data_IF_498143967767
#
_entry.id   IF_498143967767
#
_cell.length_a   1.000
_cell.length_b   1.000
_cell.length_c   1.000
_cell.angle_alpha   90.00
_cell.angle_beta   90.00
_cell.angle_gamma   90.00
#
_symmetry.space_group_name_H-M   'P 1'
#
loop_
_entity.id
_entity.type
_entity.pdbx_description
1 polymer ?
#
# COMPACT_ATOMS: atom_id res chain seq x y z
N UNK A 1 -8.83 -5.08 -8.52
CA UNK A 1 -7.38 -4.64 -9.65
C UNK A 1 -6.40 -3.99 -8.47
N UNK A 2 -5.34 -4.01 -8.43
CA UNK A 2 -4.55 -3.28 -8.08
C UNK A 2 -4.43 -1.96 -8.20
N UNK A 3 -4.56 -1.04 -7.54
CA UNK A 3 -4.11 0.29 -7.42
C UNK A 3 -2.61 0.44 -7.53
N UNK A 4 -2.37 1.01 -8.58
CA UNK A 4 -0.70 0.93 -8.94
C UNK A 4 -0.18 2.64 -8.59
N UNK A 5 0.86 2.96 -7.81
CA UNK A 5 1.83 3.84 -7.58
C UNK A 5 3.10 4.09 -7.96
N UNK A 6 3.43 4.60 -8.91
CA UNK A 6 5.26 4.59 -8.99
C UNK A 6 5.59 6.41 -9.13
N UNK A 7 6.38 6.19 -7.93
CA UNK A 7 6.74 7.63 -7.54
C UNK A 7 8.59 7.24 -7.30
N UNK A 8 9.41 7.94 -8.26
CA UNK A 8 10.58 8.14 -7.79
C UNK A 8 11.21 6.75 -7.53
N UNK A 9 11.07 6.33 -8.72
CA UNK A 9 11.32 4.42 -8.42
C UNK A 9 11.54 3.46 -7.37
N UNK A 10 9.83 4.15 -6.38
CA UNK A 10 9.02 3.11 -6.05
C UNK A 10 7.79 2.46 -6.73
N UNK A 11 7.54 1.32 -6.29
CA UNK A 11 6.31 0.61 -7.46
C UNK A 11 5.27 0.70 -5.66
N UNK A 12 4.12 1.12 -5.54
CA UNK A 12 3.14 0.74 -4.70
C UNK A 12 1.60 -0.30 -5.25
N UNK A 13 1.99 -1.13 -4.45
CA UNK A 13 0.74 -1.75 -4.82
C UNK A 13 -0.23 -2.23 -4.16
N UNK A 14 -1.47 -1.51 -4.13
CA UNK A 14 -2.69 -1.48 -3.12
C UNK A 14 -3.45 -2.55 -3.42
N UNK A 15 -3.56 -3.71 -2.03
CA UNK A 15 -4.77 -4.23 -2.47
C UNK A 15 -5.43 -4.04 -1.20
N UNK A 16 -6.72 -3.46 -1.62
CA UNK A 16 -7.97 -3.57 -0.34
C UNK A 16 -8.94 -3.86 -0.21
N UNK A 17 -9.05 -4.71 -1.76
CA UNK A 17 -10.34 -6.11 -1.41
C UNK A 17 -9.98 -7.10 -1.20
N UNK A 18 -8.95 -7.74 -1.30
CA UNK A 18 -8.95 -8.85 -1.72
C UNK A 18 -8.23 -9.71 -0.43
N UNK A 19 -7.86 -9.36 0.72
CA UNK A 19 -7.23 -9.95 1.84
C UNK A 19 -7.79 -9.17 2.99
N UNK A 20 -8.03 -9.31 4.14
CA UNK A 20 -7.47 -8.94 5.19
C UNK A 20 -6.72 -9.21 6.18
N UNK A 21 -5.67 -8.74 6.82
CA UNK A 21 -5.58 -6.86 6.75
C UNK A 21 -5.47 -6.28 5.25
N UNK A 22 -5.82 -5.29 5.12
CA UNK A 22 -5.24 -5.26 3.73
C UNK A 22 -3.54 -4.07 3.84
N UNK A 23 -3.36 -4.36 2.93
CA UNK A 23 -1.33 -4.09 2.80
C UNK A 23 -1.40 -3.64 1.51
N UNK A 24 -0.47 -2.67 1.44
CA UNK A 24 0.73 -2.42 0.64
C UNK A 24 1.91 -3.07 0.33
N UNK A 25 2.23 -3.48 -0.59
CA UNK A 25 3.67 -3.93 -1.31
C UNK A 25 4.21 -2.78 -1.81
N UNK A 26 5.58 -2.46 -1.00
CA UNK A 26 6.59 -1.34 -1.45
C UNK A 26 7.42 -2.04 -2.13
N UNK A 27 7.64 -1.65 -3.43
CA UNK A 27 9.19 -2.20 -3.84
C UNK A 27 9.81 -1.26 -4.32
N UNK A 28 11.38 -1.54 -3.88
CA UNK A 28 12.89 -0.48 -4.63
C UNK A 28 13.65 -0.83 -4.97
N UNK A 29 14.47 -0.76 -5.78
CA UNK A 29 15.52 -1.97 -6.55
C UNK A 29 15.57 -3.29 -6.37
N UNK A 30 14.29 -3.89 -6.67
CA UNK A 30 14.43 -4.90 -6.22
C UNK A 30 14.34 -5.52 -4.93
N UNK A 31 14.26 -4.98 -4.07
CA UNK A 31 13.58 -5.08 -2.52
C UNK A 31 11.91 -4.98 -2.12
N UNK A 32 11.49 -5.99 -1.52
CA UNK A 32 9.94 -5.57 -1.49
C UNK A 32 9.63 -5.44 0.46
N UNK A 33 8.90 -4.52 0.38
CA UNK A 33 8.25 -4.37 2.13
C UNK A 33 6.94 -4.60 2.19
N UNK A 34 6.72 -5.38 2.81
CA UNK A 34 5.08 -5.20 3.34
C UNK A 34 4.39 -4.23 4.08
N UNK A 35 3.40 -3.56 3.98
CA UNK A 35 3.10 -2.57 5.41
C UNK A 35 1.67 -3.16 5.45
N UNK A 36 1.12 -3.69 6.50
CA UNK A 36 -0.25 -3.84 7.12
C UNK A 36 -0.93 -2.49 7.68
N UNK A 37 -1.84 -2.39 7.34
CA UNK A 37 -2.58 -1.70 7.57
C UNK A 37 -3.59 -1.81 8.98
N UNK A 38 -3.64 -1.65 10.11
CA UNK A 38 -4.44 -1.48 10.60
C UNK A 38 -5.83 -0.87 10.74
N UNK A 39 -6.65 -1.31 10.24
CA UNK A 39 -8.66 -0.62 10.17
C UNK A 39 -8.85 0.43 11.25
N UNK A 40 -7.65 1.79 11.27
CA UNK A 40 -8.01 2.94 11.95
C UNK A 40 -7.81 3.74 11.15
N UNK A 41 -9.32 4.15 10.35
CA UNK A 41 -9.61 5.47 9.64
C UNK A 41 -9.48 6.96 10.67
N UNK A 42 -8.37 7.24 10.19
CA UNK A 42 -8.23 8.64 10.62
C UNK A 42 -8.44 9.90 9.81
N UNK A 43 -9.72 10.54 10.20
CA UNK A 43 -10.34 11.99 9.08
C UNK A 43 -9.23 13.07 9.41
N UNK A 44 -8.73 13.49 9.02
CA UNK A 44 -8.19 14.51 9.35
C UNK A 44 -9.01 15.47 8.09
N UNK A 45 -9.41 17.17 9.05
CA UNK A 45 -10.03 17.93 8.48
C UNK A 45 -9.36 19.17 7.69
N UNK A 46 -9.21 19.38 6.48
CA UNK A 46 -8.90 20.39 5.87
C UNK A 46 -8.96 21.64 6.25
#
# INVERSE_FOLDING_TARGET
MPTILLKSGFRFIINTDDHEPMHVHVIHQGRSVLIEFENEVKVSKE
#
